data_IF_070843512041
#
_entry.id   IF_070843512041
#
_cell.length_a   1.000
_cell.length_b   1.000
_cell.length_c   1.000
_cell.angle_alpha   90.00
_cell.angle_beta   90.00
_cell.angle_gamma   90.00
#
_symmetry.space_group_name_H-M   'P 1'
#
loop_
_entity.id
_entity.type
_entity.pdbx_description
1 polymer ?
#
# COMPACT_ATOMS: atom_id res chain seq x y z
N UNK A 1 -17.98 -2.55 -15.03
CA UNK A 1 -16.82 -2.68 -14.26
C UNK A 1 -16.79 -4.21 -14.07
N UNK A 2 -15.72 -4.68 -15.06
CA UNK A 2 -15.58 -6.01 -14.97
C UNK A 2 -14.61 -6.00 -13.85
N UNK A 3 -15.01 -6.92 -12.81
CA UNK A 3 -14.17 -6.83 -11.77
C UNK A 3 -12.65 -7.93 -11.91
N UNK A 4 -11.48 -6.72 -11.52
CA UNK A 4 -10.41 -7.29 -11.38
C UNK A 4 -9.59 -8.85 -11.28
N UNK A 5 -9.49 -9.75 -12.05
CA UNK A 5 -9.64 -11.20 -11.50
C UNK A 5 -8.27 -10.84 -10.70
N UNK A 6 -8.85 -11.89 -9.59
CA UNK A 6 -7.48 -11.62 -8.74
C UNK A 6 -5.88 -12.21 -8.77
N UNK A 7 -5.36 -11.38 -8.91
CA UNK A 7 -3.64 -11.87 -9.36
C UNK A 7 -3.69 -13.02 -8.50
N UNK A 8 -3.56 -14.37 -8.85
CA UNK A 8 -2.52 -15.27 -7.91
C UNK A 8 -1.37 -15.31 -7.78
N UNK A 9 -0.78 -15.08 -6.93
CA UNK A 9 0.71 -16.06 -6.35
C UNK A 9 1.81 -14.90 -7.20
N UNK A 10 2.24 -14.24 -6.43
CA UNK A 10 3.71 -13.93 -6.79
C UNK A 10 4.79 -14.97 -6.36
N UNK A 11 5.72 -15.72 -7.07
CA UNK A 11 5.97 -16.76 -6.62
C UNK A 11 7.25 -17.67 -6.27
N UNK A 12 8.51 -16.01 -6.53
CA UNK A 12 9.71 -16.02 -6.22
C UNK A 12 10.60 -15.50 -7.36
N UNK A 13 11.92 -14.49 -6.61
CA UNK A 13 12.87 -14.11 -7.51
C UNK A 13 14.13 -14.88 -7.24
N UNK A 14 13.93 -15.81 -8.99
CA UNK A 14 15.25 -16.33 -9.31
C UNK A 14 16.28 -15.53 -9.73
N UNK A 15 17.80 -15.42 -9.58
CA UNK A 15 18.79 -14.76 -10.32
C UNK A 15 19.46 -15.08 -11.29
N UNK A 16 18.71 -14.54 -12.49
CA UNK A 16 19.36 -15.21 -13.77
C UNK A 16 20.60 -14.56 -15.02
N UNK A 17 21.49 -14.99 -15.20
CA UNK A 17 22.43 -14.68 -15.65
C UNK A 17 22.37 -15.09 -17.53
N UNK A 18 23.02 -15.00 -18.22
CA UNK A 18 22.52 -15.12 -19.95
C UNK A 18 22.95 -16.66 -20.15
N UNK A 19 23.64 -17.50 -19.08
CA UNK A 19 23.69 -19.10 -19.19
C UNK A 19 22.41 -19.64 -18.69
N UNK A 20 21.82 -18.81 -17.43
CA UNK A 20 20.24 -19.26 -16.98
C UNK A 20 19.21 -18.51 -17.78
N UNK A 21 19.54 -18.22 -19.16
CA UNK A 21 18.34 -18.58 -20.21
C UNK A 21 17.97 -19.67 -20.64
N UNK A 22 18.91 -20.47 -20.37
CA UNK A 22 18.46 -21.70 -21.27
C UNK A 22 18.18 -22.80 -20.27
N UNK A 23 18.46 -22.37 -18.98
CA UNK A 23 18.13 -23.20 -17.87
C UNK A 23 16.53 -22.50 -17.42
N UNK A 24 16.43 -21.67 -17.70
CA UNK A 24 14.77 -20.99 -17.65
C UNK A 24 14.13 -22.03 -18.28
N UNK A 25 14.79 -22.07 -19.81
CA UNK A 25 13.68 -23.14 -20.91
C UNK A 25 13.65 -24.72 -20.57
N UNK A 26 15.11 -24.97 -19.05
CA UNK A 26 14.92 -26.19 -18.86
C UNK A 26 13.57 -26.15 -18.17
N UNK A 27 14.00 -25.22 -16.73
CA UNK A 27 13.27 -25.35 -16.10
C UNK A 27 11.71 -25.18 -16.06
N UNK A 28 10.99 -24.18 -17.02
CA UNK A 28 9.92 -24.58 -17.59
C UNK A 28 9.28 -25.39 -18.42
N UNK A 29 10.05 -26.10 -19.16
CA UNK A 29 10.06 -27.34 -19.39
C UNK A 29 10.05 -28.90 -18.51
N UNK A 30 10.50 -28.40 -17.43
CA UNK A 30 10.12 -29.50 -16.61
C UNK A 30 9.51 -29.50 -15.67
N UNK A 31 8.57 -28.18 -14.93
CA UNK A 31 7.52 -27.89 -14.29
C UNK A 31 6.34 -28.73 -14.95
N UNK A 32 5.74 -29.87 -14.31
CA UNK A 32 4.50 -30.25 -14.72
C UNK A 32 2.92 -29.53 -14.43
N UNK A 33 3.08 -28.48 -13.49
CA UNK A 33 1.85 -27.27 -14.19
C UNK A 33 2.16 -26.78 -15.73
N UNK A 34 2.83 -26.68 -16.17
CA UNK A 34 3.34 -26.14 -17.29
C UNK A 34 3.03 -26.94 -18.46
N UNK A 35 3.77 -28.52 -18.36
CA UNK A 35 3.03 -29.21 -19.09
C UNK A 35 1.43 -30.07 -19.46
N UNK A 36 1.21 -29.64 -18.06
CA UNK A 36 -0.38 -30.30 -18.32
C UNK A 36 -1.59 -29.41 -18.59
N UNK A 37 -1.41 -27.71 -18.95
CA UNK A 37 -1.92 -27.04 -19.43
C UNK A 37 -1.92 -26.43 -20.62
N UNK A 38 -1.07 -27.13 -21.73
CA UNK A 38 -1.13 -26.99 -22.96
C UNK A 38 -0.87 -25.68 -23.23
N UNK A 39 0.32 -24.70 -22.62
CA UNK A 39 0.87 -23.65 -22.63
C UNK A 39 1.46 -23.28 -24.14
N UNK A 40 1.32 -22.08 -24.76
CA UNK A 40 1.04 -20.96 -25.76
C UNK A 40 2.46 -19.96 -25.30
N UNK A 41 3.49 -20.11 -25.54
CA UNK A 41 4.20 -19.07 -26.11
C UNK A 41 4.99 -17.96 -26.90
N UNK A 42 4.54 -17.05 -26.51
CA UNK A 42 4.87 -15.54 -27.89
C UNK A 42 5.52 -14.56 -27.28
N UNK A 43 6.64 -15.11 -28.04
CA UNK A 43 7.92 -14.48 -28.28
C UNK A 43 8.18 -13.29 -29.39
N UNK A 44 8.27 -12.30 -29.13
CA UNK A 44 8.56 -10.91 -29.79
C UNK A 44 10.12 -10.56 -30.24
N UNK A 45 11.08 -11.34 -30.41
CA UNK A 45 11.94 -11.54 -30.65
C UNK A 45 12.56 -12.48 -31.46
N UNK A 46 13.58 -12.04 -33.14
CA UNK A 46 14.18 -13.29 -33.81
C UNK A 46 15.15 -13.72 -33.35
N UNK A 47 14.76 -14.51 -31.73
CA UNK A 47 16.03 -15.01 -31.52
C UNK A 47 16.04 -16.70 -31.90
N UNK A 48 16.78 -16.94 -32.49
CA UNK A 48 16.39 -18.30 -33.16
C UNK A 48 16.90 -19.81 -32.46
N UNK A 49 17.33 -19.66 -31.18
CA UNK A 49 17.21 -20.49 -30.08
C UNK A 49 16.07 -20.79 -30.01
N UNK A 50 15.12 -19.92 -29.04
CA UNK A 50 14.26 -20.14 -28.67
C UNK A 50 12.87 -20.06 -29.49
N UNK A 51 12.74 -20.08 -30.89
CA UNK A 51 12.13 -20.25 -31.78
C UNK A 51 12.39 -22.19 -31.98
N UNK A 52 13.83 -22.46 -31.90
CA UNK A 52 13.72 -23.84 -32.18
C UNK A 52 13.53 -24.88 -30.99
N UNK A 53 13.82 -24.68 -29.62
CA UNK A 53 12.89 -24.81 -28.69
C UNK A 53 11.43 -24.98 -27.94
N UNK A 54 10.81 -23.93 -28.59
CA UNK A 54 9.65 -23.98 -28.10
C UNK A 54 8.68 -24.76 -29.32
N UNK A 55 9.15 -24.80 -30.80
CA UNK A 55 8.39 -25.18 -31.60
C UNK A 55 7.25 -25.91 -31.44
N UNK A 56 7.62 -27.23 -30.15
CA UNK A 56 6.44 -28.40 -30.48
C UNK A 56 4.94 -27.76 -29.70
N UNK A 57 5.06 -26.68 -29.02
CA UNK A 57 3.82 -25.97 -28.45
C UNK A 57 2.67 -25.74 -28.78
N UNK A 58 2.60 -25.62 -30.42
CA UNK A 58 2.17 -24.66 -30.94
C UNK A 58 0.85 -25.83 -31.00
N UNK A 59 -0.39 -25.49 -30.10
CA UNK A 59 -1.90 -26.10 -30.75
C UNK A 59 -2.27 -25.99 -29.37
N UNK A 60 -3.18 -25.25 -28.51
CA UNK A 60 -4.05 -25.74 -26.93
C UNK A 60 -4.50 -24.39 -26.78
N UNK A 61 -5.65 -24.06 -26.08
CA UNK A 61 -6.38 -23.37 -25.31
C UNK A 61 -5.53 -23.05 -24.01
N UNK A 62 -4.83 -22.06 -23.97
CA UNK A 62 -3.35 -22.18 -23.54
C UNK A 62 -3.17 -20.93 -22.63
N UNK A 63 -2.21 -21.48 -21.71
CA UNK A 63 -1.64 -19.91 -20.74
C UNK A 63 -0.59 -19.39 -21.47
N UNK A 64 -0.92 -18.21 -22.06
CA UNK A 64 -0.05 -17.32 -22.92
C UNK A 64 1.35 -17.05 -21.91
N UNK A 65 2.57 -17.11 -22.42
CA UNK A 65 3.75 -16.32 -21.19
C UNK A 65 4.44 -15.44 -22.85
N UNK A 66 4.26 -13.87 -22.25
CA UNK A 66 4.80 -13.03 -23.17
C UNK A 66 5.91 -12.43 -22.32
N UNK A 67 7.47 -12.77 -23.19
CA UNK A 67 8.65 -12.42 -22.58
C UNK A 67 8.93 -10.50 -23.50
N UNK A 68 9.10 -9.66 -22.62
CA UNK A 68 9.60 -8.54 -23.11
C UNK A 68 11.35 -8.57 -23.15
N UNK A 69 11.78 -8.09 -23.82
CA UNK A 69 13.12 -8.29 -24.16
C UNK A 69 13.82 -6.86 -24.19
N UNK A 70 14.73 -6.27 -23.65
CA UNK A 70 15.45 -4.85 -24.36
C UNK A 70 16.80 -5.67 -24.86
N UNK A 71 17.00 -4.98 -26.29
CA UNK A 71 18.01 -5.28 -26.84
C UNK A 71 18.55 -3.52 -25.78
N UNK A 72 20.24 -3.68 -25.87
CA UNK A 72 20.74 -2.45 -25.53
C UNK A 72 21.41 -2.30 -26.45
N UNK A 73 21.55 -1.81 -27.01
CA UNK A 73 22.39 -0.88 -27.80
C UNK A 73 22.86 -0.17 -27.25
N UNK A 74 24.45 0.55 -27.38
CA UNK A 74 24.95 2.07 -26.71
C UNK A 74 24.50 2.63 -28.41
N UNK A 75 24.13 4.17 -27.57
CA UNK A 75 23.80 5.47 -28.21
C UNK A 75 22.74 5.07 -29.49
N UNK A 76 21.01 5.45 -28.44
CA UNK A 76 20.78 6.98 -28.70
C UNK A 76 19.32 7.61 -27.82
N UNK A 77 19.38 8.19 -27.40
CA UNK A 77 18.01 9.18 -26.74
C UNK A 77 17.04 8.39 -27.41
N UNK A 78 16.36 8.18 -26.75
CA UNK A 78 14.47 8.32 -26.32
C UNK A 78 14.44 6.50 -25.71
N UNK A 79 13.66 7.39 -24.20
CA UNK A 79 13.05 6.24 -23.24
C UNK A 79 12.02 5.99 -22.91
N UNK A 80 11.42 5.07 -24.06
CA UNK A 80 9.96 4.59 -23.82
C UNK A 80 10.37 3.52 -23.81
N UNK A 81 10.74 2.40 -22.98
CA UNK A 81 10.20 0.85 -23.78
C UNK A 81 8.74 0.40 -23.19
N UNK A 82 8.16 0.23 -24.80
CA UNK A 82 6.63 0.23 -24.87
C UNK A 82 6.96 -1.96 -24.93
N UNK A 83 5.97 -1.86 -23.36
CA UNK A 83 5.48 -3.58 -23.71
C UNK A 83 4.02 -4.11 -24.44
N UNK A 84 5.09 -4.55 -25.39
CA UNK A 84 4.20 -4.59 -26.60
C UNK A 84 3.53 -5.92 -26.53
N UNK A 85 3.02 -5.48 -25.09
CA UNK A 85 1.39 -6.80 -25.24
C UNK A 85 0.34 -6.12 -25.99
N UNK A 86 0.22 -7.16 -27.22
CA UNK A 86 -0.91 -6.74 -28.04
C UNK A 86 -1.80 -6.11 -27.59
N UNK A 87 -2.70 -5.30 -28.02
CA UNK A 87 -3.92 -4.60 -26.98
C UNK A 87 -4.93 -5.36 -27.35
N UNK A 88 -4.72 -7.18 -27.91
CA UNK A 88 -5.43 -8.09 -28.26
C UNK A 88 -5.34 -9.37 -26.91
N UNK A 89 -4.31 -9.32 -26.33
CA UNK A 89 -3.79 -10.92 -25.49
C UNK A 89 -3.92 -10.47 -23.84
N UNK A 90 -4.98 -11.35 -23.98
CA UNK A 90 -5.17 -11.75 -22.59
C UNK A 90 -3.95 -13.22 -22.21
N UNK A 91 -4.01 -13.12 -21.22
CA UNK A 91 -2.46 -14.08 -21.00
C UNK A 91 -2.99 -14.56 -19.18
N UNK A 92 -3.08 -15.83 -19.09
CA UNK A 92 -2.95 -16.89 -17.48
C UNK A 92 -1.76 -16.16 -16.47
N UNK A 93 -0.55 -16.38 -17.07
CA UNK A 93 0.56 -16.12 -16.62
C UNK A 93 1.75 -15.08 -17.41
N UNK A 94 2.15 -13.75 -16.53
CA UNK A 94 3.14 -13.04 -17.13
C UNK A 94 4.72 -13.08 -16.58
N UNK A 95 5.42 -13.16 -17.68
CA UNK A 95 7.12 -13.48 -16.82
C UNK A 95 7.75 -12.40 -17.27
N UNK A 96 8.32 -11.83 -16.69
CA UNK A 96 8.88 -9.79 -17.10
C UNK A 96 9.89 -9.91 -15.83
N UNK A 97 10.88 -9.00 -17.04
CA UNK A 97 12.16 -8.53 -15.81
C UNK A 97 12.19 -7.59 -15.32
N UNK A 98 12.70 -7.25 -13.90
CA UNK A 98 12.22 -6.76 -12.46
C UNK A 98 12.44 -4.86 -13.16
N UNK A 99 13.04 -4.92 -14.53
CA UNK A 99 13.26 -3.84 -15.58
C UNK A 99 12.02 -2.82 -15.62
N UNK A 100 10.99 -3.41 -15.95
CA UNK A 100 9.39 -3.29 -16.25
C UNK A 100 8.36 -3.51 -15.29
N UNK A 101 8.74 -3.55 -14.22
CA UNK A 101 7.68 -3.34 -13.31
C UNK A 101 7.16 -2.18 -13.38
N UNK A 102 7.33 -0.49 -13.76
CA UNK A 102 7.08 0.38 -14.07
C UNK A 102 5.55 0.39 -15.02
N UNK A 103 5.83 -0.83 -15.88
CA UNK A 103 4.81 -1.03 -16.80
C UNK A 103 3.51 -1.68 -17.01
N UNK A 104 4.02 -2.82 -16.04
CA UNK A 104 3.29 -3.54 -15.90
C UNK A 104 2.08 -3.49 -14.80
N UNK A 105 2.17 -2.62 -13.98
CA UNK A 105 0.94 -2.14 -12.80
C UNK A 105 0.17 -1.00 -13.50
N UNK A 106 0.52 -0.76 -14.96
CA UNK A 106 -0.32 0.40 -15.20
C UNK A 106 -1.84 -0.18 -15.94
N UNK A 107 -2.90 0.14 -16.08
CA UNK A 107 -4.37 -0.15 -16.48
C UNK A 107 -3.83 0.30 -18.40
N UNK A 108 -4.19 -0.60 -19.00
CA UNK A 108 -5.17 -1.77 -18.74
C UNK A 108 -3.91 -3.04 -18.60
N UNK A 109 -2.91 -3.32 -18.56
CA UNK A 109 -2.20 -3.87 -18.98
C UNK A 109 -2.31 -5.20 -17.77
N UNK A 110 -2.55 -4.72 -16.18
CA UNK A 110 -2.55 -5.39 -15.00
C UNK A 110 -3.99 -6.24 -15.35
N UNK A 111 -4.87 -6.24 -15.91
CA UNK A 111 -6.29 -6.90 -16.01
C UNK A 111 -6.30 -7.66 -17.28
N UNK A 112 -5.10 -8.11 -17.52
CA UNK A 112 -5.18 -8.79 -18.78
C UNK A 112 -4.07 -10.26 -18.64
N UNK A 113 -3.60 -10.23 -17.18
CA UNK A 113 -2.93 -11.28 -16.52
C UNK A 113 -3.27 -12.14 -15.41
N UNK A 114 -3.01 -13.56 -15.26
CA UNK A 114 -3.77 -13.94 -13.75
C UNK A 114 -2.53 -14.07 -12.67
N UNK A 115 -1.08 -14.31 -12.64
CA UNK A 115 0.05 -14.22 -12.57
C UNK A 115 0.71 -13.92 -12.81
N UNK A 116 2.10 -13.07 -11.82
CA UNK A 116 3.21 -12.49 -12.24
C UNK A 116 4.41 -13.20 -12.25
N UNK A 117 5.42 -13.10 -12.98
CA UNK A 117 6.93 -13.94 -12.67
C UNK A 117 7.84 -13.01 -12.57
N UNK A 118 8.02 -12.50 -11.25
CA UNK A 118 9.50 -10.78 -12.30
C UNK A 118 11.06 -11.82 -11.84
N UNK A 119 11.03 -12.05 -12.66
CA UNK A 119 12.72 -12.78 -13.10
C UNK A 119 13.81 -11.41 -12.73
N UNK A 120 14.94 -11.59 -11.98
CA UNK A 120 15.47 -10.61 -11.39
C UNK A 120 17.12 -11.32 -11.87
N UNK A 121 17.49 -9.83 -12.78
CA UNK A 121 18.54 -9.99 -13.36
C UNK A 121 19.65 -8.93 -12.81
N UNK A 122 20.89 -9.96 -12.30
CA UNK A 122 21.82 -8.99 -11.62
C UNK A 122 22.27 -8.31 -12.34
N UNK A 123 22.14 -6.83 -11.94
CA UNK A 123 22.92 -5.53 -12.74
C UNK A 123 21.61 -4.44 -13.09
N UNK A 124 20.12 -4.95 -12.84
CA UNK A 124 18.78 -4.53 -13.80
C UNK A 124 18.74 -3.26 -11.80
N UNK A 125 19.12 -2.21 -12.26
CA UNK A 125 18.61 -1.34 -10.89
C UNK A 125 17.38 -0.42 -11.14
N UNK A 126 16.14 -0.93 -10.77
CA UNK A 126 14.83 -0.12 -10.88
C UNK A 126 14.79 0.62 -9.68
N UNK A 127 13.84 1.95 -10.36
CA UNK A 127 13.56 2.73 -9.34
C UNK A 127 12.19 2.45 -8.35
N UNK A 128 11.44 1.27 -8.63
CA UNK A 128 10.83 1.14 -7.94
C UNK A 128 11.04 -0.45 -6.96
N UNK A 129 10.84 -0.33 -5.78
CA UNK A 129 10.30 -1.62 -5.18
C UNK A 129 9.10 -2.08 -5.31
N UNK A 130 9.24 -4.00 -4.88
CA UNK A 130 7.81 -4.11 -4.58
C UNK A 130 8.29 -4.36 -2.91
N UNK A 131 6.93 -4.17 -2.63
CA UNK A 131 7.45 -4.37 -0.96
C UNK A 131 6.85 -5.62 -0.42
N UNK A 132 8.07 -6.70 0.10
CA UNK A 132 8.03 -7.82 0.94
C UNK A 132 7.94 -7.93 2.08
N UNK A 133 7.51 -8.77 2.63
CA UNK A 133 7.64 -9.90 3.69
C UNK A 133 8.96 -9.98 4.48
N UNK A 134 10.27 -9.33 3.75
CA UNK A 134 11.09 -9.42 4.62
C UNK A 134 11.44 -7.83 5.11
N UNK A 135 10.64 -6.91 4.30
CA UNK A 135 10.43 -5.76 4.46
C UNK A 135 9.50 -5.16 6.02
N UNK A 136 8.96 -6.17 6.34
CA UNK A 136 8.01 -5.84 7.13
C UNK A 136 9.31 -5.57 8.88
N UNK A 137 10.23 -7.15 8.67
CA UNK A 137 10.49 -7.13 9.42
C UNK A 137 11.32 -5.86 10.33
N UNK A 138 11.74 -5.38 9.56
CA UNK A 138 12.60 -3.88 10.15
C UNK A 138 11.41 -3.23 11.43
N UNK A 139 10.36 -3.12 11.12
CA UNK A 139 9.09 -2.64 12.11
C UNK A 139 9.28 -3.59 13.17
N UNK A 140 9.88 -5.01 13.09
CA UNK A 140 9.51 -5.61 14.38
C UNK A 140 10.56 -5.84 15.15
N UNK A 141 11.42 -4.87 15.46
CA UNK A 141 12.44 -5.78 16.25
C UNK A 141 12.13 -6.16 17.66
N UNK A 142 12.88 -7.03 18.14
CA UNK A 142 13.23 -7.62 19.71
C UNK A 142 12.97 -6.36 20.71
N UNK A 143 11.87 -6.32 21.32
CA UNK A 143 12.10 -5.56 22.19
C UNK A 143 12.54 -5.89 23.49
N UNK A 144 13.71 -4.83 23.99
CA UNK A 144 14.82 -4.85 24.99
C UNK A 144 14.02 -4.71 26.10
N UNK A 145 15.14 -5.22 27.03
CA UNK A 145 14.40 -6.28 28.22
C UNK A 145 13.95 -4.73 29.45
N UNK A 146 15.03 -3.55 29.20
CA UNK A 146 15.18 -2.97 30.05
C UNK A 146 13.82 -1.45 29.40
N UNK A 147 13.36 -1.71 29.21
CA UNK A 147 12.47 -0.46 28.60
C UNK A 147 10.36 -0.28 29.42
N UNK A 148 10.22 1.11 28.96
CA UNK A 148 8.60 1.03 29.68
C UNK A 148 8.02 1.81 28.31
N UNK A 149 6.51 2.22 28.93
CA UNK A 149 5.61 2.40 28.03
C UNK A 149 6.07 3.33 26.91
N UNK A 150 6.48 4.92 27.38
CA UNK A 150 7.58 5.73 26.91
C UNK A 150 8.24 5.39 26.05
N UNK A 151 9.03 4.21 25.89
CA UNK A 151 9.98 4.07 25.13
C UNK A 151 9.53 3.91 23.74
N UNK A 152 8.47 3.52 23.60
CA UNK A 152 7.42 3.40 22.52
C UNK A 152 6.69 3.82 22.00
N UNK A 153 6.63 5.24 22.33
CA UNK A 153 5.79 6.25 21.50
C UNK A 153 4.88 6.27 21.49
N UNK A 154 3.82 7.57 21.55
CA UNK A 154 2.57 8.21 21.42
C UNK A 154 2.18 8.09 20.11
N UNK A 155 0.93 7.71 19.70
CA UNK A 155 -0.08 7.57 18.92
C UNK A 155 -1.24 8.27 18.95
N UNK A 156 -1.69 9.43 18.30
CA UNK A 156 -2.95 9.92 18.62
C UNK A 156 -3.90 9.50 17.69
N UNK A 157 -5.21 9.44 17.23
CA UNK A 157 -6.06 9.25 16.15
C UNK A 157 -6.72 10.19 16.27
N UNK A 158 -7.32 10.93 15.76
CA UNK A 158 -8.38 12.25 15.54
C UNK A 158 -9.46 11.78 14.71
N UNK A 159 -10.53 11.35 15.03
CA UNK A 159 -11.91 11.23 13.91
C UNK A 159 -13.06 11.12 14.49
N UNK A 160 -13.69 10.66 13.86
CA UNK A 160 -14.68 10.13 14.12
C UNK A 160 -16.03 11.71 14.27
N UNK A 161 -17.37 11.04 13.84
CA UNK A 161 -18.31 12.28 13.92
C UNK A 161 -19.79 11.84 14.01
N UNK A 162 -20.79 12.76 14.44
CA UNK A 162 -22.05 11.96 14.69
C UNK A 162 -22.87 11.15 13.28
N UNK A 163 -22.35 11.23 12.25
CA UNK A 163 -22.98 10.40 11.44
C UNK A 163 -21.80 8.97 10.88
N UNK A 164 -20.56 9.20 10.62
CA UNK A 164 -19.37 8.28 10.70
C UNK A 164 -18.35 7.75 11.75
N UNK A 165 -19.20 7.65 12.99
CA UNK A 165 -18.52 7.09 14.08
C UNK A 165 -17.54 6.11 14.06
N UNK A 166 -17.33 5.03 12.94
CA UNK A 166 -17.22 3.96 12.53
C UNK A 166 -15.84 3.75 12.24
N UNK A 167 -15.14 4.39 11.68
CA UNK A 167 -13.85 4.58 10.81
C UNK A 167 -12.75 4.85 11.86
N UNK A 168 -12.92 6.18 12.74
CA UNK A 168 -12.02 6.10 13.23
C UNK A 168 -11.79 5.36 14.31
N UNK A 169 -12.96 4.42 15.05
CA UNK A 169 -12.80 3.44 15.60
C UNK A 169 -12.46 1.96 14.96
N UNK A 170 -12.22 1.71 13.37
CA UNK A 170 -11.66 0.48 12.86
C UNK A 170 -9.62 1.03 12.90
N UNK A 171 -9.90 2.36 12.80
CA UNK A 171 -8.56 3.02 12.97
C UNK A 171 -7.64 2.68 14.22
N UNK A 172 -8.70 2.65 15.11
CA UNK A 172 -8.00 2.81 16.98
C UNK A 172 -7.96 1.26 16.77
N UNK A 173 -9.11 0.46 16.75
CA UNK A 173 -8.79 -1.36 16.64
C UNK A 173 -7.58 -1.80 15.78
N UNK A 174 -6.99 -1.37 14.58
CA UNK A 174 -6.28 -2.20 14.39
C UNK A 174 -4.39 -1.39 14.91
N UNK A 175 -5.13 -0.40 14.91
CA UNK A 175 -3.49 0.16 15.91
C UNK A 175 -3.20 -0.70 17.03
N UNK A 176 -4.10 -0.79 17.94
CA UNK A 176 -4.26 -1.45 19.08
C UNK A 176 -4.33 -2.95 18.73
N UNK A 177 -4.77 -3.46 17.82
CA UNK A 177 -4.42 -5.04 17.31
C UNK A 177 -3.19 -5.12 16.99
N UNK A 178 -2.33 -4.93 16.04
CA UNK A 178 -0.52 -4.49 16.06
C UNK A 178 0.08 -4.34 17.90
N UNK A 179 -0.25 -3.51 18.22
CA UNK A 179 0.24 -3.34 19.95
C UNK A 179 1.65 -2.99 19.08
N UNK A 180 1.79 -1.98 18.02
CA UNK A 180 3.03 -1.52 17.22
C UNK A 180 4.16 -1.42 17.98
N UNK A 181 4.87 -1.88 18.84
CA UNK A 181 5.13 -1.28 20.16
C UNK A 181 4.97 0.39 19.96
N UNK A 182 3.42 0.30 20.09
CA UNK A 182 3.49 2.20 20.66
C UNK A 182 3.15 2.34 21.85
N UNK A 183 4.17 2.80 22.74
CA UNK A 183 3.80 2.77 24.03
C UNK A 183 2.03 3.45 24.35
N UNK A 184 1.13 3.87 23.81
CA UNK A 184 0.16 4.40 24.19
C UNK A 184 -0.69 4.39 22.73
N UNK A 185 -1.72 3.84 22.83
CA UNK A 185 -2.64 4.32 21.83
C UNK A 185 -3.52 5.31 22.38
N UNK A 186 -4.11 6.54 21.75
CA UNK A 186 -4.92 7.57 21.80
C UNK A 186 -6.00 7.55 20.59
N UNK A 187 -6.92 7.81 20.92
CA UNK A 187 -8.27 8.07 20.21
C UNK A 187 -8.65 9.24 21.08
N UNK A 188 -8.88 10.18 20.19
CA UNK A 188 -9.86 11.88 19.91
C UNK A 188 -10.97 11.76 19.17
N UNK A 189 -11.89 11.72 19.66
CA UNK A 189 -13.28 12.06 19.32
C UNK A 189 -13.94 13.29 19.39
N UNK A 190 -15.42 13.33 19.28
CA UNK A 190 -15.88 14.50 19.74
C UNK A 190 -16.44 14.45 20.97
N UNK A 191 -16.71 15.65 21.91
CA UNK A 191 -16.49 15.54 23.20
C UNK A 191 -18.37 15.04 23.56
N UNK A 192 -19.46 15.19 22.32
CA UNK A 192 -20.38 14.39 22.52
C UNK A 192 -20.37 13.20 22.52
N UNK A 193 -19.65 12.51 22.07
CA UNK A 193 -19.86 10.93 21.42
C UNK A 193 -19.10 10.28 22.13
N UNK A 194 -17.84 11.00 23.52
CA UNK A 194 -16.89 10.55 24.37
C UNK A 194 -18.24 8.99 24.52
N UNK A 195 -19.19 8.81 25.52
CA UNK A 195 -19.35 7.78 26.00
C UNK A 195 -19.54 6.56 25.31
N UNK A 196 -20.01 7.10 23.97
CA UNK A 196 -19.78 5.90 22.68
C UNK A 196 -18.61 5.50 22.73
N UNK A 197 -17.90 5.99 21.96
CA UNK A 197 -16.19 5.36 22.60
C UNK A 197 -15.90 4.41 23.63
N UNK A 198 -16.12 5.34 24.21
CA UNK A 198 -15.49 4.44 25.84
C UNK A 198 -16.45 3.20 26.25
N UNK A 199 -17.79 2.91 25.52
CA UNK A 199 -19.27 2.01 25.46
C UNK A 199 -18.35 0.67 24.79
N UNK A 200 -17.12 0.57 23.80
CA UNK A 200 -16.73 -0.02 23.12
C UNK A 200 -15.83 -0.92 23.65
N UNK A 201 -15.55 -2.14 23.48
CA UNK A 201 -14.59 -3.29 24.07
C UNK A 201 -12.85 -2.98 23.59
N UNK A 202 -12.56 -1.57 24.54
CA UNK A 202 -11.17 -1.60 23.74
C UNK A 202 -10.37 -0.70 25.06
N UNK A 203 -10.21 -1.62 26.05
CA UNK A 203 -10.03 -0.64 27.62
C UNK A 203 -8.58 -0.27 27.31
N UNK A 204 -8.03 -1.10 26.40
CA UNK A 204 -6.24 -0.51 26.33
C UNK A 204 -6.23 1.17 25.31
N UNK A 205 -7.34 1.57 24.86
CA UNK A 205 -7.45 3.08 24.11
C UNK A 205 -7.43 4.01 25.22
N UNK A 206 -6.40 5.01 25.21
CA UNK A 206 -6.82 6.36 26.06
C UNK A 206 -8.24 7.37 24.97
N UNK A 207 -8.59 7.72 25.93
CA UNK A 207 -9.94 8.53 25.04
C UNK A 207 -9.12 9.79 25.54
N UNK A 208 -9.08 11.09 24.61
CA UNK A 208 -9.06 12.28 24.52
C UNK A 208 -9.91 13.02 23.69
N UNK A 209 -10.53 14.33 24.21
CA UNK A 209 -12.24 15.02 23.25
C UNK A 209 -11.30 16.31 22.99
N UNK A 210 -12.33 16.79 21.57
CA UNK A 210 -12.13 17.66 21.04
C UNK A 210 -13.35 18.48 21.03
N UNK A 211 -13.44 19.86 20.99
CA UNK A 211 -14.82 20.66 20.86
C UNK A 211 -15.63 20.44 19.71
N UNK A 212 -16.76 19.96 19.76
CA UNK A 212 -17.64 19.77 18.40
C UNK A 212 -18.84 20.51 18.36
N UNK A 213 -19.81 20.41 17.41
CA UNK A 213 -20.75 21.27 16.86
C UNK A 213 -21.80 20.29 16.43
N UNK A 214 -22.33 19.65 17.36
CA UNK A 214 -23.80 18.73 17.02
C UNK A 214 -22.53 17.52 16.25
N UNK A 215 -22.04 16.98 16.99
CA UNK A 215 -21.05 15.78 16.74
C UNK A 215 -20.13 15.60 15.37
N UNK A 216 -20.02 17.31 14.98
CA UNK A 216 -18.41 17.65 13.88
C UNK A 216 -17.84 18.47 14.54
N UNK A 217 -16.36 18.26 14.46
CA UNK A 217 -15.57 18.71 14.54
C UNK A 217 -15.19 20.42 15.09
N UNK A 218 -15.20 21.35 15.68
CA UNK A 218 -14.80 22.28 15.72
C UNK A 218 -13.63 22.71 15.98
N UNK A 219 -13.25 23.89 15.48
CA UNK A 219 -11.64 24.49 15.79
C UNK A 219 -11.71 24.38 17.48
N UNK A 220 -10.32 23.69 17.38
CA UNK A 220 -9.88 23.92 19.37
C UNK A 220 -8.42 23.81 19.04
N UNK A 221 -8.44 24.94 19.17
CA UNK A 221 -6.53 25.12 19.30
C UNK A 221 -5.93 24.36 20.75
N UNK A 222 -6.72 24.94 22.19
CA UNK A 222 -6.38 24.15 23.09
C UNK A 222 -6.03 22.59 23.22
N UNK A 223 -6.45 22.10 22.39
CA UNK A 223 -6.59 20.14 21.99
C UNK A 223 -5.22 19.78 21.18
N UNK A 224 -5.66 20.99 19.97
CA UNK A 224 -4.42 21.04 19.29
C UNK A 224 -2.88 20.94 19.66
N UNK A 225 -2.78 21.79 20.62
CA UNK A 225 -1.78 22.20 21.40
C UNK A 225 -1.29 20.77 22.30
N UNK A 226 -2.08 20.40 23.17
CA UNK A 226 -2.07 18.92 23.56
C UNK A 226 -1.67 18.02 22.46
N UNK A 227 -2.30 17.87 21.23
CA UNK A 227 -1.75 16.93 20.66
C UNK A 227 -0.38 17.35 19.87
N UNK A 228 0.52 18.35 20.06
CA UNK A 228 1.59 18.39 19.49
C UNK A 228 2.43 17.60 19.97
N UNK A 229 2.26 16.71 21.70
CA UNK A 229 2.94 16.17 22.39
C UNK A 229 3.40 14.74 21.76
N UNK A 230 2.54 14.37 21.15
CA UNK A 230 2.20 12.81 20.19
C UNK A 230 3.33 12.91 19.29
N UNK A 231 3.90 11.21 19.16
CA UNK A 231 5.18 11.38 18.10
C UNK A 231 4.36 10.82 17.11
N UNK A 232 2.99 10.59 16.88
CA UNK A 232 2.44 10.19 15.81
C UNK A 232 1.27 10.96 15.73
N UNK A 233 0.48 11.73 15.11
CA UNK A 233 -0.92 11.97 14.95
C UNK A 233 -1.21 11.38 13.42
N UNK A 234 -2.67 10.70 13.22
CA UNK A 234 -3.56 10.46 11.98
C UNK A 234 -4.89 11.41 12.11
N UNK A 235 -5.05 11.68 11.32
CA UNK A 235 -6.24 12.80 11.02
C UNK A 235 -7.09 12.67 10.34
N UNK A 236 -8.66 12.04 9.88
CA UNK A 236 -9.48 12.38 9.08
C UNK A 236 -10.62 11.56 8.92
N UNK A 237 -10.20 10.50 9.82
CA UNK A 237 -11.38 8.83 9.25
C UNK A 237 -12.44 9.52 9.93
N UNK A 238 -13.18 9.65 9.39
CA UNK A 238 -14.71 9.95 9.63
C UNK A 238 -15.19 11.37 10.04
N UNK A 239 -14.34 12.48 10.12
CA UNK A 239 -14.09 14.18 10.68
C UNK A 239 -15.42 14.70 9.86
N UNK A 240 -15.98 14.23 8.58
CA UNK A 240 -16.81 15.48 7.86
C UNK A 240 -15.72 16.21 7.04
N UNK A 241 -16.07 16.48 5.84
CA UNK A 241 -15.31 17.64 5.12
C UNK A 241 -16.03 18.99 6.12
N UNK A 242 -15.04 19.45 6.43
CA UNK A 242 -15.54 21.33 6.69
C UNK A 242 -13.82 22.36 6.95
N UNK A 243 -14.39 23.41 6.77
CA UNK A 243 -12.92 24.53 7.28
C UNK A 243 -12.69 24.54 8.96
N UNK A 244 -13.63 23.80 9.39
CA UNK A 244 -12.88 23.81 10.72
C UNK A 244 -11.63 22.03 10.94
N UNK A 245 -11.83 21.38 10.27
CA UNK A 245 -10.87 20.32 9.84
C UNK A 245 -9.67 20.71 8.93
N UNK A 246 -10.40 22.10 8.25
CA UNK A 246 -8.84 22.01 6.87
C UNK A 246 -8.29 23.34 8.17
N UNK A 247 -8.83 23.96 9.47
CA UNK A 247 -7.73 24.71 10.24
C UNK A 247 -6.92 24.16 11.16
N UNK A 248 -7.56 23.26 11.78
CA UNK A 248 -7.18 22.26 12.58
C UNK A 248 -5.60 21.54 11.90
N UNK A 249 -5.82 20.96 10.67
CA UNK A 249 -4.77 20.94 9.87
C UNK A 249 -3.53 21.68 9.57
N UNK A 250 -4.05 22.97 9.03
CA UNK A 250 -3.05 24.04 8.97
C UNK A 250 -2.31 24.26 10.26
N UNK A 251 -2.70 24.12 11.62
CA UNK A 251 -2.62 24.26 13.10
C UNK A 251 -1.34 23.20 13.10
N UNK A 252 -2.06 22.10 12.98
CA UNK A 252 -0.90 20.97 12.81
C UNK A 252 0.35 20.61 11.87
N UNK A 253 -0.17 21.14 10.24
CA UNK A 253 1.22 21.37 9.66
C UNK A 253 2.46 22.55 10.19
N UNK A 254 1.69 23.58 11.04
CA UNK A 254 2.75 24.35 11.14
C UNK A 254 3.23 24.52 12.69
N UNK A 255 2.86 23.74 13.22
CA UNK A 255 3.23 23.76 14.58
C UNK A 255 3.76 22.42 15.29
N UNK A 256 3.89 21.49 13.80
CA UNK A 256 3.66 19.73 14.62
C UNK A 256 4.99 19.76 13.94
N UNK A 257 6.15 18.75 14.79
CA UNK A 257 7.15 18.42 14.39
C UNK A 257 7.86 17.45 14.10
N UNK A 258 6.69 16.21 14.01
CA UNK A 258 7.16 14.75 14.19
C UNK A 258 6.38 14.20 12.84
N UNK A 259 5.23 13.11 12.61
CA UNK A 259 4.72 12.33 11.75
C UNK A 259 3.88 12.47 11.84
N UNK A 260 2.69 13.15 10.93
CA UNK A 260 1.27 13.39 10.49
C UNK A 260 0.94 12.75 9.57
N UNK A 261 0.20 11.29 9.64
CA UNK A 261 -1.04 10.48 8.88
C UNK A 261 -2.51 11.63 8.32
N UNK A 262 -2.48 11.86 7.32
CA UNK A 262 -3.86 12.80 6.88
C UNK A 262 -4.50 11.40 5.52
N UNK A 263 -5.54 11.34 6.25
CA UNK A 263 -6.28 10.40 5.56
C UNK A 263 -7.60 10.91 5.07
N UNK A 264 -8.68 10.18 4.20
CA UNK A 264 -10.27 10.56 4.22
C UNK A 264 -10.47 12.09 4.34
N UNK A 265 -11.14 12.21 5.21
CA UNK A 265 -12.12 13.75 5.55
C UNK A 265 -11.29 14.82 5.54
N UNK A 266 -9.54 14.51 6.27
CA UNK A 266 -8.55 15.39 6.31
C UNK A 266 -8.21 15.27 4.87
N UNK A 267 -7.90 14.63 4.01
CA UNK A 267 -7.54 14.48 2.32
C UNK A 267 -8.82 15.56 1.85
N UNK A 268 -9.65 15.03 1.81
CA UNK A 268 -11.25 16.16 1.18
C UNK A 268 -11.07 17.48 1.78
N UNK A 269 -10.71 17.70 2.38
CA UNK A 269 -10.56 19.24 3.55
C UNK A 269 -9.74 19.81 3.14
N UNK A 270 -8.45 19.33 2.62
CA UNK A 270 -6.91 19.78 2.06
C UNK A 270 -7.64 19.76 1.00
N UNK A 271 -8.27 19.09 -0.01
CA UNK A 271 -8.77 19.68 -1.52
C UNK A 271 -9.62 20.55 -1.73
N UNK A 272 -10.91 20.62 -1.06
CA UNK A 272 -11.75 21.58 -0.84
C UNK A 272 -10.86 22.51 -0.57
N UNK A 273 -9.83 22.94 0.30
CA UNK A 273 -9.93 24.27 0.87
C UNK A 273 -8.78 24.98 0.50
N UNK A 274 -7.93 24.07 0.15
CA UNK A 274 -6.71 24.02 -0.45
C UNK A 274 -5.37 23.62 -0.29
N UNK A 275 -4.65 22.86 -0.78
CA UNK A 275 -3.87 21.87 -0.88
C UNK A 275 -2.46 22.34 -0.99
N UNK A 276 -1.79 23.63 -1.27
CA UNK A 276 -0.71 24.22 -1.23
C UNK A 276 -0.12 24.50 0.38
N UNK A 277 -1.16 24.46 1.30
CA UNK A 277 -0.69 24.20 2.62
C UNK A 277 0.35 23.75 3.15
N UNK A 278 0.53 22.31 2.36
CA UNK A 278 1.79 21.08 2.37
C UNK A 278 2.99 21.70 2.07
N UNK A 279 3.14 23.05 1.96
CA UNK A 279 4.20 23.34 0.98
C UNK A 279 4.98 23.25 2.07
N UNK A 280 4.10 24.50 3.55
CA UNK A 280 5.06 25.37 4.75
C UNK A 280 5.19 24.20 5.42
N UNK A 281 5.04 22.67 5.39
CA UNK A 281 4.41 22.23 6.78
C UNK A 281 5.84 21.95 7.72
N UNK A 282 6.16 21.81 8.92
CA UNK A 282 6.52 21.77 9.66
C UNK A 282 7.25 20.34 9.96
N UNK A 283 6.16 19.32 9.65
CA UNK A 283 6.33 17.76 9.56
C UNK A 283 6.69 16.84 9.12
N UNK A 284 7.01 15.64 9.15
CA UNK A 284 6.88 14.33 7.84
C UNK A 284 5.46 13.92 7.91
N UNK A 285 5.24 14.41 6.61
CA UNK A 285 3.77 14.28 6.39
C UNK A 285 3.61 12.94 5.34
N UNK A 286 2.52 12.17 5.58
CA UNK A 286 1.71 10.96 5.10
C UNK A 286 0.69 10.94 4.44
N UNK A 287 0.44 10.82 3.64
CA UNK A 287 -1.08 10.86 2.97
C UNK A 287 -1.54 9.56 2.22
N UNK A 288 -2.70 9.29 2.54
CA UNK A 288 -3.51 7.31 2.04
C UNK A 288 -4.50 8.05 1.23
N UNK A 289 -3.95 8.82 0.31
CA UNK A 289 -5.25 9.04 -0.81
C UNK A 289 -5.75 7.85 -1.58
N UNK A 290 -7.28 7.19 -1.70
CA UNK A 290 -7.48 6.30 -3.04
C UNK A 290 -7.62 7.41 -4.14
N UNK A 291 -7.36 6.61 -5.52
CA UNK A 291 -7.61 7.14 -6.82
C UNK A 291 -8.35 8.38 -7.21
N UNK A 292 -9.48 9.05 -6.30
CA UNK A 292 -10.83 9.56 -6.09
C UNK A 292 -10.35 10.72 -5.06
N UNK A 293 -9.58 10.56 -4.14
CA UNK A 293 -9.09 11.37 -3.58
C UNK A 293 -8.15 12.03 -3.89
N UNK A 294 -6.94 11.56 -4.74
CA UNK A 294 -6.00 11.94 -5.36
C UNK A 294 -6.55 12.70 -6.33
N UNK A 295 -7.30 11.96 -7.27
CA UNK A 295 -7.93 12.88 -8.23
C UNK A 295 -8.26 14.68 -7.75
N UNK A 296 -9.20 14.61 -6.64
CA UNK A 296 -9.40 16.16 -6.07
C UNK A 296 -8.65 16.61 -5.71
N UNK A 297 -7.24 16.30 -5.19
CA UNK A 297 -6.15 16.75 -4.67
C UNK A 297 -5.34 17.33 -5.79
N UNK A 298 -5.48 16.73 -6.69
CA UNK A 298 -4.52 17.20 -7.64
C UNK A 298 -5.21 17.89 -9.04
N UNK A 299 -6.21 17.53 -9.16
CA UNK A 299 -7.30 17.59 -10.58
C UNK A 299 -6.99 17.05 -11.41
N UNK A 300 -5.79 16.18 -11.65
CA UNK A 300 -6.00 14.95 -12.78
C UNK A 300 -6.88 13.64 -12.72
N UNK A 301 -7.82 13.44 -13.86
CA UNK A 301 -8.74 12.79 -13.92
C UNK A 301 -8.46 11.71 -13.63
N UNK A 302 -8.80 10.43 -13.03
CA UNK A 302 -9.09 9.53 -12.85
C UNK A 302 -8.63 8.26 -13.96
N UNK A 303 -8.92 8.41 -15.51
CA UNK A 303 -8.41 7.98 -16.39
C UNK A 303 -6.96 7.94 -16.67
N UNK A 304 -6.71 9.11 -16.19
CA UNK A 304 -5.06 9.79 -16.41
C UNK A 304 -4.03 8.85 -15.58
N UNK A 305 -4.93 8.88 -13.87
CA UNK A 305 -4.01 8.34 -12.94
C UNK A 305 -4.20 6.98 -13.03
N UNK A 306 -5.28 6.43 -13.58
CA UNK A 306 -5.01 4.75 -14.09
C UNK A 306 -3.77 4.43 -15.13
N UNK A 307 -3.70 4.97 -15.65
CA UNK A 307 -2.80 4.77 -17.28
C UNK A 307 -1.36 4.94 -16.82
N UNK A 308 -0.90 6.40 -15.60
CA UNK A 308 0.32 6.56 -15.46
C UNK A 308 0.56 6.87 -13.68
N UNK A 309 -0.17 6.28 -12.72
CA UNK A 309 -0.02 6.55 -11.43
C UNK A 309 1.15 7.43 -10.97
N UNK A 310 2.53 6.62 -11.36
CA UNK A 310 3.76 6.57 -10.62
C UNK A 310 4.11 8.52 -11.84
N UNK A 311 3.78 8.56 -12.88
CA UNK A 311 3.83 9.97 -13.59
C UNK A 311 3.55 11.13 -12.34
N UNK A 312 1.93 11.13 -11.87
CA UNK A 312 1.09 11.82 -11.18
C UNK A 312 1.45 11.74 -9.94
N UNK A 313 1.83 11.06 -9.50
CA UNK A 313 2.67 10.66 -8.12
C UNK A 313 3.69 11.39 -7.47
N UNK A 314 4.86 10.87 -8.99
CA UNK A 314 6.36 11.55 -8.66
C UNK A 314 5.69 13.21 -8.93
N UNK A 315 5.23 13.74 -9.70
CA UNK A 315 5.02 15.03 -9.51
C UNK A 315 4.38 15.99 -8.41
N UNK A 316 3.54 14.91 -7.58
CA UNK A 316 2.46 15.41 -6.44
C UNK A 316 3.88 15.53 -5.23
N UNK A 317 4.64 14.28 -5.06
CA UNK A 317 5.21 14.20 -3.83
C UNK A 317 6.63 15.20 -4.09
N UNK A 318 7.32 15.45 -5.28
CA UNK A 318 7.95 16.58 -5.54
C UNK A 318 7.61 17.96 -4.98
N UNK A 319 6.32 17.90 -5.16
CA UNK A 319 5.88 19.34 -4.87
C UNK A 319 5.89 19.58 -3.71
N UNK A 320 5.24 18.82 -2.90
CA UNK A 320 4.50 18.87 -1.80
C UNK A 320 5.67 18.24 -0.57
N UNK A 321 6.69 17.64 -0.97
CA UNK A 321 7.47 16.50 0.06
C UNK A 321 6.75 16.01 0.52
N UNK A 322 6.13 15.09 0.31
CA UNK A 322 5.35 14.60 1.50
C UNK A 322 5.60 12.93 0.87
N UNK A 323 5.03 11.74 1.54
CA UNK A 323 4.88 10.50 1.49
C UNK A 323 3.61 10.23 1.01
N UNK A 324 3.73 9.54 0.04
CA UNK A 324 1.76 8.98 -0.66
C UNK A 324 2.03 7.14 -0.57
N UNK A 325 0.92 7.15 -0.10
CA UNK A 325 0.09 5.90 -0.46
C UNK A 325 -1.38 6.02 -1.58
N UNK A 326 -0.69 5.72 -2.54
CA UNK A 326 -2.25 5.79 -3.63
C UNK A 326 -2.59 4.67 -4.01
N UNK A 327 -3.75 4.05 -2.98
CA UNK A 327 -4.29 3.51 -2.86
C UNK A 327 -5.32 2.81 -4.40
N UNK A 328 -4.79 1.85 -4.97
CA UNK A 328 -5.70 1.17 -5.45
C UNK A 328 -5.56 -0.57 -5.60
N UNK A 329 -6.16 -1.24 -6.52
CA UNK A 329 -5.55 -2.37 -6.49
C UNK A 329 -4.33 -3.06 -6.22
N UNK A 330 -3.31 -2.42 -6.74
CA UNK A 330 -1.97 -2.53 -6.84
C UNK A 330 -1.73 -0.86 -5.97
N UNK A 331 -1.35 -1.07 -4.54
CA UNK A 331 -0.65 0.08 -4.01
C UNK A 331 0.50 0.89 -4.78
N UNK A 332 0.43 2.37 -4.89
CA UNK A 332 1.81 3.23 -5.80
C UNK A 332 2.10 3.96 -4.44
N UNK A 333 3.16 3.41 -3.74
CA UNK A 333 3.73 3.96 -3.09
C UNK A 333 4.75 4.79 -3.08
N UNK A 334 5.05 6.26 -2.83
CA UNK A 334 6.61 6.99 -3.28
C UNK A 334 6.22 8.24 -2.48
N UNK A 335 8.02 8.76 -2.11
CA UNK A 335 8.21 10.05 -1.83
C UNK A 335 9.37 10.67 -2.82
N UNK A 336 9.97 11.64 -2.77
CA UNK A 336 10.52 12.21 -3.39
C UNK A 336 12.41 10.96 -4.26
N UNK A 337 12.03 10.38 -3.11
CA UNK A 337 13.48 9.68 -3.06
C UNK A 337 13.49 7.93 -3.04
N UNK A 338 11.68 7.58 -2.56
CA UNK A 338 11.73 6.02 -3.24
C UNK A 338 10.28 5.75 -3.65
N UNK A 339 10.12 4.85 -4.02
CA UNK A 339 8.72 4.34 -5.06
C UNK A 339 8.87 2.70 -4.27
N UNK A 340 7.57 2.36 -3.32
CA UNK A 340 7.15 1.01 -3.75
C UNK A 340 6.00 0.77 -4.43
N UNK A 341 5.38 -0.52 -4.90
CA UNK A 341 4.11 -0.93 -4.95
C UNK A 341 4.14 -2.12 -4.39
N UNK A 342 2.47 -2.10 -3.76
CA UNK A 342 2.43 -3.52 -3.01
C UNK A 342 1.53 -3.93 -4.21
N UNK A 343 1.65 -5.41 -4.00
CA UNK A 343 0.77 -6.43 -5.16
C UNK A 343 -0.05 -7.23 -4.57
N UNK A 344 -0.13 -7.03 -2.90
CA UNK A 344 -0.83 -8.05 -1.79
C UNK A 344 -2.27 -7.43 -1.50
N UNK A 345 -2.78 -8.41 -1.79
CA UNK A 345 -4.71 -8.30 -1.38
C UNK A 345 -5.85 -8.92 -2.00
N UNK A 346 -6.73 -8.80 -1.56
CA UNK A 346 -8.04 -9.20 -2.07
C UNK A 346 -8.77 -8.62 -2.18
N UNK A 347 -9.84 -8.38 -3.84
CA UNK A 347 -11.35 -7.40 -3.78
C UNK A 347 -12.23 -7.66 -2.78
N UNK A 348 -11.98 -8.14 -1.22
CA UNK A 348 -12.27 -8.45 -0.75
C UNK A 348 -12.44 -7.03 0.73
N UNK A 349 -11.09 -6.36 0.22
CA UNK A 349 -10.61 -5.33 0.51
C UNK A 349 -11.97 -4.07 0.00
N UNK A 350 -11.74 -4.11 -1.01
CA UNK A 350 -13.30 -2.67 -1.64
C UNK A 350 -14.29 -2.76 -0.93
N UNK A 351 -14.08 -2.35 0.53
CA UNK A 351 -15.33 -2.14 1.65
C UNK A 351 -15.07 -1.11 2.12
N UNK A 352 -15.62 -0.69 2.96
CA UNK A 352 -15.83 0.83 3.57
C UNK A 352 -15.14 0.14 4.83
N UNK A 353 -14.49 1.11 5.55
CA UNK A 353 -13.50 0.73 6.37
C UNK A 353 -12.09 0.01 6.59
N UNK A 354 -12.00 -0.11 4.75
CA UNK A 354 -10.59 -0.81 5.00
C UNK A 354 -9.22 0.09 4.87
N UNK A 355 -9.93 1.41 4.53
CA UNK A 355 -8.48 1.84 4.60
C UNK A 355 -8.69 3.44 5.64
N UNK A 356 -9.71 2.91 6.65
CA UNK A 356 -9.33 3.19 8.19
C UNK A 356 -8.66 2.45 8.29
N UNK A 357 -9.14 1.24 7.99
CA UNK A 357 -7.58 0.10 9.26
C UNK A 357 -6.61 0.26 8.30
N UNK A 358 -6.11 0.87 6.62
CA UNK A 358 -5.39 0.85 6.76
C UNK A 358 -4.19 2.04 7.68
N UNK A 359 -4.98 3.05 7.76
CA UNK A 359 -4.45 4.15 8.73
C UNK A 359 -3.56 3.96 9.88
N UNK A 360 -4.93 2.89 10.74
CA UNK A 360 -4.68 2.57 12.29
C UNK A 360 -2.88 1.75 11.90
N UNK A 361 -3.02 1.38 10.97
CA UNK A 361 -1.89 0.17 10.31
C UNK A 361 -0.39 0.88 10.35
N UNK A 362 -0.58 1.96 9.51
CA UNK A 362 0.50 2.60 9.43
C UNK A 362 0.78 3.68 10.48
N UNK A 363 -0.38 4.38 11.50
CA UNK A 363 0.10 5.03 12.26
C UNK A 363 0.74 4.54 12.85
N UNK A 364 0.94 3.18 13.60
CA UNK A 364 1.80 2.35 14.65
C UNK A 364 2.87 1.95 13.82
N UNK A 365 2.81 1.55 12.40
CA UNK A 365 4.29 1.48 12.12
C UNK A 365 5.38 2.55 12.03
N UNK A 366 5.03 3.80 11.64
CA UNK A 366 5.39 5.34 12.01
C UNK A 366 5.84 5.57 12.93
N UNK A 367 6.04 4.94 14.32
CA UNK A 367 6.68 4.88 15.60
C UNK A 367 7.70 4.08 15.62
N UNK A 368 8.46 3.60 14.74
CA UNK A 368 9.18 2.75 14.66
C UNK A 368 10.78 3.38 14.05
N UNK A 369 10.27 4.76 13.69
CA UNK A 369 11.59 5.29 13.94
C UNK A 369 12.26 5.12 12.15
N UNK A 370 11.70 4.18 11.45
CA UNK A 370 11.79 3.50 9.51
C UNK A 370 11.63 5.09 9.37
N UNK A 371 12.56 5.69 8.57
CA UNK A 371 12.22 7.20 7.69
C UNK A 371 11.32 6.78 5.94
N UNK A 372 11.36 7.43 5.72
CA UNK A 372 10.13 7.66 4.40
C UNK A 372 9.01 7.10 3.95
N UNK A 373 8.67 7.11 2.77
CA UNK A 373 7.22 5.83 2.66
C UNK A 373 6.84 4.30 3.00
N UNK A 374 8.49 3.57 2.81
CA UNK A 374 8.27 2.36 3.42
C UNK A 374 7.17 2.11 4.35
N UNK A 375 7.38 2.80 5.85
CA UNK A 375 6.14 2.60 6.92
C UNK A 375 4.32 2.62 6.08
N UNK A 376 4.54 3.19 5.07
CA UNK A 376 3.07 3.09 4.06
C UNK A 376 3.14 1.75 3.10
N UNK A 377 4.19 1.32 2.73
CA UNK A 377 4.03 0.47 1.60
C UNK A 377 3.91 -1.20 3.01
N UNK A 378 4.70 -1.30 3.93
CA UNK A 378 4.38 -1.94 4.88
C UNK A 378 3.09 -2.29 5.31
N UNK A 379 2.34 -1.45 5.77
CA UNK A 379 0.95 -0.94 6.07
C UNK A 379 -0.11 -1.84 5.02
N UNK A 380 -0.10 -1.17 4.28
CA UNK A 380 -0.36 -1.80 3.06
C UNK A 380 -0.16 -3.48 2.18
N UNK A 381 1.33 -3.67 2.63
CA UNK A 381 1.24 -5.39 2.47
C UNK A 381 0.57 -6.09 3.63
N UNK A 382 0.66 -5.39 4.77
CA UNK A 382 -0.03 -6.16 6.01
C UNK A 382 -1.43 -6.45 5.73
N UNK A 383 -2.18 -5.56 5.13
CA UNK A 383 -3.46 -5.39 5.33
C UNK A 383 -3.68 -6.33 3.92
N UNK A 384 -2.98 -6.24 2.91
CA UNK A 384 -3.27 -7.10 2.37
C UNK A 384 -3.15 -8.61 2.02
N UNK A 385 -2.10 -9.12 2.73
CA UNK A 385 -1.58 -9.90 3.20
C UNK A 385 -2.96 -10.70 4.51
N UNK A 386 -3.16 -9.88 5.15
CA UNK A 386 -4.15 -9.89 5.86
C UNK A 386 -5.85 -10.24 5.45
N UNK A 387 -5.93 -9.99 4.28
CA UNK A 387 -7.24 -9.73 3.46
C UNK A 387 -7.28 -11.23 2.63
N UNK A 388 -6.10 -11.38 1.75
CA UNK A 388 -5.47 -13.19 1.75
C UNK A 388 -5.60 -14.11 2.61
N UNK A 389 -5.13 -13.89 3.74
CA UNK A 389 -5.40 -15.34 4.81
C UNK A 389 -6.76 -15.31 5.41
N UNK A 390 -7.81 -14.27 5.13
CA UNK A 390 -8.99 -14.51 5.57
C UNK A 390 -10.23 -14.69 3.95
N UNK A 391 -9.78 -14.67 3.11
CA UNK A 391 -10.12 -14.94 1.66
C UNK A 391 -10.28 -16.35 1.62
N UNK A 392 -8.68 -17.24 1.93
CA UNK A 392 -8.60 -18.85 2.39
C UNK A 392 -9.95 -19.28 3.11
N UNK A 393 -10.13 -18.11 3.70
CA UNK A 393 -11.03 -18.77 4.94
C UNK A 393 -12.59 -18.75 4.94
N UNK A 394 -12.72 -17.37 3.89
CA UNK A 394 -14.18 -17.08 3.99
C UNK A 394 -14.34 -16.36 2.77
N UNK A 395 -15.63 -16.41 2.06
CA UNK A 395 -15.75 -16.11 0.53
C UNK A 395 -15.31 -14.39 0.85
N UNK A 396 -14.84 -13.87 -0.16
CA UNK A 396 -14.21 -12.53 -0.21
C UNK A 396 -15.54 -11.54 -0.12
N UNK A 397 -17.13 -11.95 -0.20
CA UNK A 397 -17.62 -10.63 0.27
C UNK A 397 -18.35 -10.45 1.42
N UNK A 398 -17.85 -11.84 2.04
CA UNK A 398 -17.60 -12.01 4.08
C UNK A 398 -17.08 -11.25 4.57
N UNK A 399 -15.60 -10.74 4.06
CA UNK A 399 -14.89 -10.39 4.77
C UNK A 399 -14.87 -8.58 5.22
N UNK A 400 -14.80 -8.73 6.35
CA UNK A 400 -14.90 -7.25 6.70
C UNK A 400 -13.74 -6.40 7.61
N UNK A 401 -14.19 -5.24 7.36
CA UNK A 401 -12.42 -4.60 8.07
C UNK A 401 -12.62 -4.96 9.71
N UNK A 402 -13.60 -5.24 10.68
CA UNK A 402 -13.05 -5.65 11.93
C UNK A 402 -12.36 -7.19 11.69
N UNK A 403 -12.52 -8.11 10.87
CA UNK A 403 -12.92 -9.46 10.58
C UNK A 403 -10.32 -9.46 10.21
N UNK A 404 -10.40 -7.74 9.54
CA UNK A 404 -9.07 -8.01 9.48
C UNK A 404 -8.37 -7.06 10.50
N UNK A 405 -8.90 -6.26 11.20
CA UNK A 405 -8.30 -5.79 12.57
C UNK A 405 -8.26 -7.20 13.90
N UNK A 406 -9.26 -8.18 13.61
CA UNK A 406 -9.15 -9.14 14.48
C UNK A 406 -8.01 -10.41 14.04
N UNK A 407 -7.65 -10.48 12.73
CA UNK A 407 -6.53 -11.21 12.23
C UNK A 407 -4.86 -10.39 12.28
N UNK A 408 -5.18 -9.58 12.54
CA UNK A 408 -3.86 -8.87 11.90
C UNK A 408 -3.08 -9.57 12.84
N UNK A 409 -2.74 -9.59 13.83
CA UNK A 409 -2.21 -10.49 15.04
C UNK A 409 -1.38 -11.49 14.46
N UNK A 410 -2.19 -12.51 13.81
CA UNK A 410 -2.26 -13.33 13.50
C UNK A 410 -1.03 -13.34 12.30
N UNK A 411 -1.22 -12.99 11.35
CA UNK A 411 -0.30 -12.58 10.16
C UNK A 411 1.18 -11.87 10.67
N UNK A 412 1.25 -11.09 11.14
CA UNK A 412 2.30 -10.51 11.87
C UNK A 412 3.17 -11.40 12.31
N UNK A 413 2.44 -12.37 13.07
CA UNK A 413 3.33 -13.04 14.00
C UNK A 413 3.77 -14.35 13.17
N UNK A 414 3.07 -15.20 11.76
CA UNK A 414 3.57 -15.30 10.58
C UNK A 414 4.86 -15.01 10.24
N UNK A 415 4.74 -14.27 9.71
CA UNK A 415 5.48 -13.20 9.01
C UNK A 415 7.60 -13.68 10.17
N UNK A 416 7.05 -13.21 11.38
CA UNK A 416 8.06 -13.54 11.93
C UNK A 416 8.98 -14.43 12.45
N UNK A 417 7.40 -15.70 12.86
CA UNK A 417 8.02 -17.12 12.44
C UNK A 417 8.54 -18.17 11.79
N UNK A 418 8.15 -17.61 10.35
CA UNK A 418 8.86 -18.23 9.54
C UNK A 418 10.27 -17.95 9.04
N UNK A 419 10.40 -16.32 9.29
CA UNK A 419 11.94 -15.97 8.84
C UNK A 419 12.61 -16.18 10.17
N UNK A 420 12.52 -17.05 11.36
CA UNK A 420 13.02 -17.51 12.13
C UNK A 420 13.50 -19.13 11.80
N UNK A 421 12.41 -19.52 10.65
CA UNK A 421 12.87 -20.73 10.68
C UNK A 421 13.92 -20.70 9.44
N UNK A 422 13.87 -19.91 8.24
CA UNK A 422 14.98 -19.55 7.21
C UNK A 422 16.61 -19.38 7.99
N UNK A 423 16.66 -18.44 8.75
CA UNK A 423 17.63 -18.44 9.75
C UNK A 423 18.27 -19.83 10.26
N UNK A 424 17.84 -20.62 10.73
CA UNK A 424 18.44 -21.83 10.86
C UNK A 424 18.22 -22.67 9.88
#
# INVERSE_FOLDING_TARGET
MEACLPLTRYKSEADFDDSCFTSLVDYLNDDELIKNEGCTFVFDSEHAYLKSKLSPFKNGKGVRIVFSFNQVEDDLSFKKTVCLIYPSCNCDVLLSFKAHIEEIFFAPLIDRFNELLLLNKANINTQINVVKQEDALQFFPKRKKRTNKGSYKRVLIIGGSRLLPGGVYLSSLALSALSLGSGYACLACPDSMLHLYQSLDQPEVIYDTYKDENGYMAYDEDFLKRALSYDVIAIGMGLGVSENVYKSLIYLLSNYNNKLLIDADGLNSLSKFGTDVLIEKTCDVYLTPHMKEFERLTGVSLSNLEMDPFKYLDEFVKKYDVNVDLKSCYSYIANKKEKYINISGTPALAKGGSGDVLSGIAAGLLTKGVKGCLPLAVASLLLGKTSENLSEKYAMDLVNASDVCRQLKDVVNKFLTNLTTIKK
#
